data_IF_179467500377
#
_entry.id   IF_179467500377
#
_cell.length_a   1.000
_cell.length_b   1.000
_cell.length_c   1.000
_cell.angle_alpha   90.00
_cell.angle_beta   90.00
_cell.angle_gamma   90.00
#
_symmetry.space_group_name_H-M   'P 1'
#
loop_
_entity.id
_entity.type
_entity.pdbx_description
1 polymer ?
#
# COMPACT_ATOMS: atom_id res chain seq x y z
N UNK A 1 -17.68 3.56 -16.22
CA UNK A 1 -17.62 2.61 -15.58
C UNK A 1 -17.95 2.21 -13.22
N UNK A 2 -17.81 1.68 -13.12
CA UNK A 2 -17.30 1.57 -11.54
C UNK A 2 -16.66 0.44 -10.85
N UNK A 3 -16.23 1.30 -10.19
CA UNK A 3 -14.35 0.76 -9.12
C UNK A 3 -14.95 0.26 -7.52
N UNK A 4 -14.77 -0.44 -7.11
CA UNK A 4 -14.51 -0.45 -5.89
C UNK A 4 -13.29 -0.70 -4.66
N UNK A 5 -13.22 0.10 -3.82
CA UNK A 5 -11.76 0.21 -3.18
C UNK A 5 -11.91 -0.26 -1.82
N UNK A 6 -11.86 -1.38 -1.79
CA UNK A 6 -12.45 -2.19 -0.11
C UNK A 6 -10.97 -1.55 0.81
N UNK A 7 -11.25 -1.22 1.99
CA UNK A 7 -10.27 -0.26 2.78
C UNK A 7 -10.29 0.93 2.32
N UNK A 8 -10.98 1.49 1.43
CA UNK A 8 -10.96 2.84 0.93
C UNK A 8 -10.73 4.04 1.97
N UNK A 9 -11.25 3.95 3.59
CA UNK A 9 -10.82 4.82 4.09
C UNK A 9 -9.58 4.88 4.86
N UNK A 10 -9.30 3.81 4.60
CA UNK A 10 -7.51 3.90 5.13
C UNK A 10 -6.61 4.89 4.48
N UNK A 11 -5.47 3.97 4.57
CA UNK A 11 -4.11 5.52 4.37
C UNK A 11 -4.13 5.07 2.66
N UNK A 12 -3.85 4.04 2.22
CA UNK A 12 -4.07 4.02 0.70
C UNK A 12 -5.67 4.20 -0.02
N UNK A 13 -6.07 4.00 0.26
CA UNK A 13 -7.75 3.75 0.01
C UNK A 13 -8.07 5.22 -0.39
N UNK A 14 -7.92 6.06 0.69
CA UNK A 14 -8.26 7.23 0.08
C UNK A 14 -7.42 8.18 -0.94
N UNK A 15 -6.42 8.04 -1.09
CA UNK A 15 -5.31 8.26 -2.33
C UNK A 15 -5.90 7.56 -3.81
N UNK A 16 -6.37 6.31 -3.69
CA UNK A 16 -7.01 5.36 -4.60
C UNK A 16 -8.12 6.60 -5.03
N UNK A 17 -8.91 6.70 -3.93
CA UNK A 17 -10.57 7.42 -4.32
C UNK A 17 -10.00 8.76 -4.97
N UNK A 18 -9.28 9.81 -4.30
CA UNK A 18 -9.39 10.98 -4.73
C UNK A 18 -8.71 10.60 -6.09
N UNK A 19 -7.72 9.81 -6.57
CA UNK A 19 -7.26 9.58 -8.00
C UNK A 19 -8.21 8.92 -8.88
N UNK A 20 -8.79 7.86 -8.49
CA UNK A 20 -10.41 7.46 -9.56
C UNK A 20 -10.83 8.42 -9.70
N UNK A 21 -11.88 9.65 -8.62
CA UNK A 21 -12.44 10.19 -8.62
C UNK A 21 -12.52 11.44 -10.07
N UNK A 22 -10.99 11.38 -10.17
CA UNK A 22 -10.40 12.34 -11.78
C UNK A 22 -10.45 11.76 -12.95
N UNK A 23 -10.53 10.73 -13.03
CA UNK A 23 -10.95 9.57 -14.54
C UNK A 23 -12.82 10.12 -14.45
N UNK A 24 -12.67 10.76 -16.20
CA UNK A 24 -13.73 11.11 -16.97
C UNK A 24 -14.62 9.08 -17.21
N UNK A 25 -13.85 8.45 -17.17
CA UNK A 25 -14.50 7.32 -17.41
C UNK A 25 -14.90 6.58 -16.41
N UNK A 26 -14.45 6.90 -14.96
CA UNK A 26 -14.85 6.63 -13.48
C UNK A 26 -16.05 7.13 -13.85
N UNK A 27 -17.60 6.30 -13.67
CA UNK A 27 -18.64 6.71 -13.45
C UNK A 27 -19.08 7.14 -11.71
N UNK A 28 -18.78 5.93 -10.96
CA UNK A 28 -18.99 5.25 -9.29
C UNK A 28 -17.63 5.00 -8.81
N UNK A 29 -17.19 5.55 -7.82
CA UNK A 29 -16.12 4.73 -6.64
C UNK A 29 -16.79 4.87 -5.51
N UNK A 30 -17.17 3.31 -5.46
CA UNK A 30 -17.77 2.92 -4.17
C UNK A 30 -16.39 2.38 -3.28
N UNK A 31 -16.11 2.43 -1.84
CA UNK A 31 -15.81 2.37 -0.67
C UNK A 31 -16.12 1.37 0.33
N UNK A 32 -15.18 0.72 0.89
CA UNK A 32 -15.49 -0.24 1.98
C UNK A 32 -15.14 0.87 3.40
N UNK A 33 -16.26 0.96 4.00
CA UNK A 33 -15.36 1.35 5.77
C UNK A 33 -15.87 0.10 6.47
N UNK A 34 -15.66 -0.22 7.98
CA UNK A 34 -15.33 -0.78 8.96
C UNK A 34 -17.00 -0.40 9.99
N UNK A 35 -17.01 0.92 10.07
CA UNK A 35 -17.72 1.29 10.80
C UNK A 35 -18.16 2.56 10.49
N UNK A 36 -19.60 3.28 11.07
CA UNK A 36 -19.65 4.63 10.29
C UNK A 36 -18.80 5.57 11.34
N UNK A 37 -17.90 5.48 12.21
CA UNK A 37 -16.69 6.45 12.70
C UNK A 37 -15.83 6.29 11.50
N UNK A 38 -15.80 5.43 10.66
CA UNK A 38 -14.39 5.26 9.99
C UNK A 38 -14.97 5.28 8.44
N UNK A 39 -16.22 6.23 8.46
CA UNK A 39 -16.60 6.77 7.03
C UNK A 39 -15.16 7.93 6.86
N UNK A 40 -15.39 8.35 5.67
CA UNK A 40 -14.76 9.53 4.58
C UNK A 40 -16.08 10.81 5.57
N UNK A 41 -15.51 11.77 5.38
CA UNK A 41 -16.22 13.03 5.87
C UNK A 41 -17.75 13.38 5.00
N UNK A 42 -18.25 13.88 5.58
CA UNK A 42 -19.74 14.13 4.85
C UNK A 42 -19.30 15.24 4.02
N UNK A 43 -18.64 16.35 3.70
CA UNK A 43 -18.62 17.17 3.20
C UNK A 43 -17.66 16.49 1.90
N UNK A 44 -16.92 15.78 2.02
CA UNK A 44 -16.26 14.74 0.62
C UNK A 44 -17.56 14.09 -0.02
N UNK A 45 -18.58 13.42 0.75
CA UNK A 45 -19.63 12.98 -0.42
C UNK A 45 -20.29 13.74 -0.72
N UNK A 46 -20.61 15.24 -0.35
CA UNK A 46 -21.34 16.08 -0.59
C UNK A 46 -20.81 16.69 -1.65
N UNK A 47 -19.28 16.58 -2.23
CA UNK A 47 -18.41 17.19 -3.35
C UNK A 47 -18.75 16.17 -4.10
N UNK A 48 -19.22 14.93 -3.96
CA UNK A 48 -18.77 14.28 -4.92
C UNK A 48 -19.89 13.14 -5.18
N UNK A 49 -21.36 13.90 -5.23
CA UNK A 49 -22.53 13.59 -5.26
C UNK A 49 -22.93 12.83 -6.03
N UNK A 50 -23.53 11.59 -5.83
CA UNK A 50 -23.55 10.20 -6.69
C UNK A 50 -22.11 9.24 -7.09
N UNK A 51 -21.19 10.00 -6.94
CA UNK A 51 -20.02 9.31 -7.98
C UNK A 51 -18.82 8.98 -6.93
N UNK A 52 -19.66 8.70 -5.75
CA UNK A 52 -18.57 8.48 -4.45
C UNK A 52 -19.41 8.00 -3.47
N UNK A 53 -19.70 6.56 -2.64
CA UNK A 53 -20.46 5.80 -2.20
C UNK A 53 -20.21 4.64 -1.14
N UNK A 54 -20.43 4.88 0.25
CA UNK A 54 -19.99 4.12 0.95
C UNK A 54 -20.67 2.50 1.53
N UNK A 55 -19.77 1.62 1.54
CA UNK A 55 -20.86 0.86 2.20
C UNK A 55 -19.94 0.16 3.50
N UNK A 56 -20.96 -0.07 4.19
CA UNK A 56 -20.09 -0.74 5.93
C UNK A 56 -20.19 -2.03 5.42
N UNK A 57 -18.63 -2.66 5.82
CA UNK A 57 -18.49 -4.16 5.81
C UNK A 57 -17.69 -4.63 6.60
N UNK A 58 -17.73 -5.74 6.89
CA UNK A 58 -16.91 -6.47 8.29
C UNK A 58 -16.47 -7.98 7.12
N UNK A 59 -15.04 -7.56 6.92
CA UNK A 59 -14.28 -7.92 6.15
C UNK A 59 -14.28 -9.88 6.96
N UNK A 60 -14.34 -10.00 8.67
CA UNK A 60 -13.70 -10.70 9.51
C UNK A 60 -15.26 -11.97 9.41
N UNK A 61 -16.26 -11.31 8.93
CA UNK A 61 -17.54 -12.15 8.89
C UNK A 61 -18.32 -12.18 7.64
N UNK A 62 -17.70 -11.56 6.97
CA UNK A 62 -18.46 -11.11 5.42
C UNK A 62 -19.31 -10.28 5.38
N UNK A 63 -20.19 -9.75 6.69
CA UNK A 63 -21.18 -8.91 6.37
C UNK A 63 -21.01 -7.88 5.24
N UNK A 64 -22.16 -7.69 4.75
CA UNK A 64 -22.15 -6.35 3.67
C UNK A 64 -21.44 -6.56 2.94
N UNK A 65 -20.64 -7.09 2.31
CA UNK A 65 -19.84 -7.75 1.25
C UNK A 65 -20.94 -8.00 -0.31
N UNK A 66 -21.64 -9.19 -0.08
CA UNK A 66 -22.46 -9.26 -1.45
C UNK A 66 -23.24 -7.60 -1.66
N UNK A 67 -23.83 -7.43 -0.48
CA UNK A 67 -24.70 -6.00 -0.95
C UNK A 67 -23.56 -5.09 -2.04
N UNK A 68 -22.69 -4.92 -1.18
CA UNK A 68 -22.01 -3.54 -1.96
C UNK A 68 -20.81 -4.44 -2.78
N UNK A 69 -20.90 -5.77 -3.29
CA UNK A 69 -20.35 -6.01 -4.87
C UNK A 69 -21.84 -5.87 -5.42
N UNK A 70 -23.00 -6.14 -5.11
CA UNK A 70 -24.27 -5.78 -5.98
C UNK A 70 -24.80 -4.34 -6.33
N UNK A 71 -24.47 -3.76 -5.16
CA UNK A 71 -24.86 -2.18 -5.31
C UNK A 71 -23.97 -1.43 -6.70
N UNK A 72 -22.39 -2.02 -6.62
CA UNK A 72 -21.33 -2.19 -7.28
C UNK A 72 -21.51 -2.02 -8.66
N UNK A 73 -22.34 -3.72 -8.61
CA UNK A 73 -22.13 -3.62 -9.91
C UNK A 73 -23.50 -3.27 -10.84
N UNK A 74 -24.35 -2.99 -10.33
CA UNK A 74 -25.88 -2.22 -10.96
C UNK A 74 -25.95 -0.68 -11.25
N UNK A 75 -24.87 0.15 -10.76
CA UNK A 75 -24.65 1.44 -10.86
C UNK A 75 -26.02 2.25 -11.27
N UNK A 76 -26.73 2.25 -10.12
CA UNK A 76 -27.95 3.20 -9.96
C UNK A 76 -28.18 4.34 -10.00
N UNK A 77 -26.90 5.28 -10.42
CA UNK A 77 -27.01 6.83 -9.98
C UNK A 77 -26.50 7.35 -11.63
N UNK A 78 -26.17 6.89 -12.65
CA UNK A 78 -25.65 7.87 -13.76
C UNK A 78 -25.83 7.02 -15.09
N UNK A 79 -25.64 7.86 -15.68
CA UNK A 79 -25.84 6.90 -17.42
C UNK A 79 -24.79 6.43 -18.19
N UNK A 80 -24.43 5.29 -18.79
CA UNK A 80 -23.17 4.66 -19.52
C UNK A 80 -23.10 3.37 -18.51
N UNK A 81 -21.79 3.09 -19.21
CA UNK A 81 -21.18 1.41 -18.91
C UNK A 81 -21.37 1.14 -17.16
N UNK A 82 -22.30 0.66 -16.21
CA UNK A 82 -22.50 0.70 -15.01
C UNK A 82 -21.88 -0.96 -14.80
N UNK A 83 -21.00 -1.27 -15.64
CA UNK A 83 -20.63 -2.68 -14.61
C UNK A 83 -19.09 -2.49 -13.70
N UNK A 84 -19.24 -2.98 -13.28
CA UNK A 84 -17.83 -3.65 -12.24
C UNK A 84 -16.74 -3.59 -12.93
N UNK A 85 -15.89 -2.70 -13.00
CA UNK A 85 -14.31 -3.11 -13.90
C UNK A 85 -13.01 -3.62 -12.86
N UNK A 86 -13.19 -2.84 -11.99
CA UNK A 86 -12.00 -3.01 -10.54
C UNK A 86 -12.38 -2.96 -9.36
N UNK A 87 -11.89 -3.99 -8.69
CA UNK A 87 -11.66 -4.19 -7.44
C UNK A 87 -10.26 -3.68 -6.75
N UNK A 88 -9.72 -2.70 -5.53
CA UNK A 88 -8.77 -2.63 -5.24
C UNK A 88 -8.60 -3.00 -3.99
N UNK A 89 -8.28 -4.62 -3.61
CA UNK A 89 -8.24 -4.70 -2.17
C UNK A 89 -6.92 -4.34 -1.37
N UNK A 90 -7.48 -2.98 -0.17
CA UNK A 90 -6.67 -2.17 0.41
C UNK A 90 -7.08 -2.60 1.90
N UNK A 91 -8.03 -3.97 1.76
CA UNK A 91 -8.80 -3.98 3.95
C UNK A 91 -7.59 -5.15 3.83
N UNK A 92 -6.69 -4.27 5.52
CA UNK A 92 -6.18 -5.46 5.85
C UNK A 92 -5.99 -4.94 7.79
N UNK A 93 -5.73 -5.73 8.58
CA UNK A 93 -5.51 -6.03 9.86
C UNK A 93 -3.53 -5.41 9.38
N UNK A 94 -3.29 -4.24 9.58
CA UNK A 94 -2.01 -4.16 8.84
C UNK A 94 -0.77 -4.37 10.11
N UNK A 95 -1.05 -4.27 11.26
CA UNK A 95 -0.33 -3.57 12.62
C UNK A 95 0.50 -4.97 13.16
N UNK A 96 2.04 -5.61 12.46
CA UNK A 96 2.38 -7.04 12.93
C UNK A 96 2.30 -7.40 14.26
N UNK A 97 1.74 -6.77 15.19
CA UNK A 97 1.55 -6.35 16.51
C UNK A 97 0.25 -7.35 16.48
N UNK A 98 -0.76 -6.61 16.56
CA UNK A 98 -2.17 -7.18 16.55
C UNK A 98 -2.53 -8.22 15.81
N UNK A 99 -1.99 -8.65 15.01
CA UNK A 99 -1.67 -9.91 13.80
C UNK A 99 -1.13 -11.10 14.62
N UNK A 100 -0.14 -10.90 15.44
CA UNK A 100 0.68 -11.55 16.43
C UNK A 100 -0.33 -11.57 17.64
N UNK A 101 -1.30 -10.73 18.26
CA UNK A 101 -1.99 -11.04 19.70
C UNK A 101 -3.60 -11.89 18.86
N UNK A 102 -3.50 -11.90 17.87
CA UNK A 102 -4.58 -12.93 17.09
C UNK A 102 -4.91 -13.10 15.34
N UNK A 103 -4.01 -13.91 14.90
CA UNK A 103 -3.58 -14.53 13.59
C UNK A 103 -4.52 -15.22 13.44
N UNK A 104 -5.71 -15.68 14.22
CA UNK A 104 -6.96 -15.92 13.68
C UNK A 104 -7.58 -14.97 12.90
N UNK A 105 -8.00 -14.07 13.37
CA UNK A 105 -8.58 -12.60 13.44
C UNK A 105 -7.64 -12.04 12.48
N UNK A 106 -6.54 -12.06 12.19
CA UNK A 106 -5.51 -11.58 11.14
C UNK A 106 -6.02 -12.12 9.89
N UNK A 107 -6.02 -13.21 10.15
CA UNK A 107 -6.33 -14.42 8.39
C UNK A 107 -7.87 -14.40 7.98
N UNK A 108 -8.64 -14.10 9.14
CA UNK A 108 -9.84 -13.59 8.62
C UNK A 108 -10.60 -12.63 7.61
N UNK A 109 -9.60 -11.33 8.36
CA UNK A 109 -9.45 -9.64 7.97
C UNK A 109 -8.75 -10.03 6.60
N UNK A 110 -7.66 -10.53 6.68
CA UNK A 110 -6.70 -10.34 5.55
C UNK A 110 -6.56 -11.25 4.81
N UNK A 111 -7.29 -12.32 4.50
CA UNK A 111 -7.43 -13.44 3.42
C UNK A 111 -9.21 -13.18 2.39
N UNK A 112 -9.06 -12.55 1.29
CA UNK A 112 -10.21 -11.96 1.06
C UNK A 112 -11.04 -12.85 0.26
N UNK A 113 -11.82 -13.87 1.69
CA UNK A 113 -12.50 -14.99 0.82
C UNK A 113 -13.72 -14.85 0.63
N UNK A 114 -14.55 -13.84 1.51
CA UNK A 114 -15.57 -13.42 0.86
C UNK A 114 -15.90 -12.96 0.16
N UNK A 115 -14.55 -11.93 -0.37
CA UNK A 115 -14.88 -10.64 -1.64
C UNK A 115 -14.70 -12.06 -2.50
N UNK A 116 -13.81 -12.41 -3.03
CA UNK A 116 -13.47 -13.42 -3.84
C UNK A 116 -14.81 -14.21 -4.37
N UNK A 117 -15.31 -15.40 -3.34
CA UNK A 117 -16.52 -15.75 -3.67
C UNK A 117 -17.36 -14.95 -4.13
N UNK A 118 -17.56 -13.84 -3.81
CA UNK A 118 -19.22 -13.45 -3.88
C UNK A 118 -18.97 -12.91 -5.24
N UNK A 119 -17.82 -12.48 -5.93
CA UNK A 119 -17.47 -11.85 -7.50
C UNK A 119 -17.39 -12.91 -8.14
N UNK A 120 -16.66 -14.27 -7.79
CA UNK A 120 -16.39 -15.41 -9.09
C UNK A 120 -17.83 -15.94 -8.96
N UNK A 121 -18.48 -15.94 -8.07
CA UNK A 121 -20.29 -16.44 -7.92
C UNK A 121 -21.38 -15.29 -9.12
N UNK A 122 -20.59 -13.61 -8.58
CA UNK A 122 -21.96 -13.19 -9.40
C UNK A 122 -21.05 -13.14 -10.70
N UNK A 123 -20.50 -13.31 -11.31
CA UNK A 123 -19.82 -13.42 -12.50
C UNK A 123 -19.80 -14.84 -13.60
N UNK A 124 -20.23 -15.94 -12.54
CA UNK A 124 -19.92 -17.53 -13.08
C UNK A 124 -21.30 -17.40 -14.21
N UNK A 125 -20.65 -18.08 -15.05
CA UNK A 125 -22.10 -18.39 -16.52
C UNK A 125 -22.51 -16.93 -17.31
N UNK A 126 -21.70 -15.59 -16.63
CA UNK A 126 -22.19 -14.17 -17.06
C UNK A 126 -21.06 -14.21 -18.59
N UNK A 127 -21.86 -13.38 -19.56
CA UNK A 127 -21.17 -12.85 -20.75
C UNK A 127 -20.15 -11.89 -19.94
N UNK A 128 -20.46 -11.17 -18.88
CA UNK A 128 -19.52 -10.19 -18.45
C UNK A 128 -18.46 -10.75 -18.30
N UNK A 129 -17.25 -10.34 -18.02
CA UNK A 129 -15.82 -10.46 -17.61
C UNK A 129 -15.78 -10.25 -16.00
N UNK A 130 -14.80 -11.05 -15.33
CA UNK A 130 -15.18 -10.45 -13.69
C UNK A 130 -14.48 -9.23 -13.52
N UNK A 131 -14.45 -8.61 -12.85
CA UNK A 131 -13.52 -7.06 -12.66
C UNK A 131 -11.88 -7.56 -12.57
N UNK A 132 -11.33 -6.46 -13.13
CA UNK A 132 -9.81 -6.31 -12.71
C UNK A 132 -9.91 -6.75 -10.88
N UNK A 133 -9.06 -7.50 -10.42
CA UNK A 133 -8.40 -6.99 -8.69
C UNK A 133 -7.54 -7.16 -8.31
N UNK A 134 -6.92 -5.70 -7.83
CA UNK A 134 -5.46 -6.11 -7.47
C UNK A 134 -5.97 -5.82 -6.21
N UNK A 135 -4.96 -6.37 -5.50
CA UNK A 135 -4.33 -7.02 -4.06
C UNK A 135 -3.71 -6.44 -3.45
N UNK A 136 -3.19 -5.81 -2.41
CA UNK A 136 -2.56 -5.21 -1.85
C UNK A 136 -1.81 -6.52 -0.95
N UNK A 137 -0.76 -7.31 -1.33
CA UNK A 137 0.05 -7.24 -0.67
C UNK A 137 0.87 -6.51 0.19
N UNK A 138 2.47 -7.82 0.17
CA UNK A 138 3.33 -6.80 1.42
C UNK A 138 4.65 -7.29 0.59
N UNK A 139 5.82 -6.86 1.42
CA UNK A 139 7.30 -7.24 1.11
C UNK A 139 7.39 -8.31 2.55
N UNK A 140 6.25 -8.30 3.62
CA UNK A 140 6.21 -8.95 4.48
C UNK A 140 6.49 -10.62 4.95
N UNK A 141 6.01 -11.15 2.97
CA UNK A 141 5.85 -12.60 2.61
C UNK A 141 7.28 -13.13 2.55
N UNK A 142 8.81 -12.14 2.65
CA UNK A 142 9.54 -12.14 2.54
C UNK A 142 10.47 -13.06 4.29
N UNK A 143 11.63 -14.20 3.83
CA UNK A 143 11.64 -14.59 5.19
C UNK A 143 13.04 -13.85 5.62
N UNK A 144 13.41 -12.53 5.21
CA UNK A 144 14.08 -11.28 5.42
C UNK A 144 15.92 -12.09 5.49
N UNK A 145 15.84 -13.30 5.02
CA UNK A 145 17.81 -13.71 4.99
C UNK A 145 18.14 -12.88 3.92
N UNK A 146 17.59 -12.78 2.76
CA UNK A 146 17.90 -12.26 1.32
C UNK A 146 17.91 -10.41 0.88
N UNK A 147 18.67 -10.20 0.47
CA UNK A 147 18.30 -8.95 -0.36
C UNK A 147 17.83 -9.19 -1.78
N UNK A 148 16.88 -8.06 -2.19
CA UNK A 148 16.62 -8.06 -3.72
C UNK A 148 16.17 -9.34 -3.93
N UNK A 149 15.34 -9.54 -3.49
CA UNK A 149 14.45 -11.06 -3.72
C UNK A 149 13.03 -10.55 -4.84
N UNK A 150 13.27 -11.93 -5.92
CA UNK A 150 12.54 -11.75 -6.93
C UNK A 150 11.21 -12.52 -6.84
N UNK A 151 10.11 -11.95 -7.63
CA UNK A 151 8.75 -12.82 -7.87
C UNK A 151 9.25 -14.57 -7.83
N UNK A 152 10.00 -14.89 -8.66
CA UNK A 152 10.51 -16.08 -9.01
C UNK A 152 11.58 -16.77 -8.21
N UNK A 153 11.82 -16.19 -7.02
CA UNK A 153 12.94 -16.41 -6.14
C UNK A 153 12.81 -17.83 -5.64
N UNK A 154 13.90 -18.90 -6.12
CA UNK A 154 13.75 -20.40 -5.55
C UNK A 154 15.34 -20.23 -5.05
N UNK A 155 15.36 -19.43 -4.07
CA UNK A 155 15.94 -19.70 -2.73
C UNK A 155 15.42 -20.01 -1.58
N UNK A 156 16.07 -21.25 -0.86
CA UNK A 156 15.50 -22.17 0.20
C UNK A 156 14.48 -21.15 1.22
N UNK A 157 13.41 -21.18 1.46
CA UNK A 157 12.76 -20.16 1.97
C UNK A 157 12.41 -19.07 1.98
N UNK A 158 12.83 -18.79 0.90
CA UNK A 158 12.96 -17.16 0.26
C UNK A 158 11.07 -16.38 0.87
N UNK A 159 10.22 -17.34 0.20
CA UNK A 159 8.87 -16.62 0.79
C UNK A 159 8.40 -17.48 2.36
N UNK A 160 8.90 -17.71 2.99
CA UNK A 160 8.45 -17.90 4.47
C UNK A 160 8.43 -17.25 5.32
N UNK A 161 7.32 -16.38 6.07
CA UNK A 161 6.89 -15.03 6.56
C UNK A 161 7.37 -15.55 8.23
N UNK A 162 7.88 -14.58 8.94
CA UNK A 162 8.73 -14.49 10.15
C UNK A 162 7.45 -14.22 11.03
N UNK A 163 6.12 -13.60 10.71
CA UNK A 163 5.46 -13.56 11.56
C UNK A 163 3.79 -13.35 11.25
N UNK A 164 3.14 -13.21 11.80
CA UNK A 164 1.81 -13.62 11.60
C UNK A 164 1.08 -12.71 10.40
N UNK A 165 1.27 -11.20 10.54
CA UNK A 165 0.17 -10.74 9.49
C UNK A 165 1.43 -10.83 8.18
N UNK A 166 2.72 -11.37 8.05
CA UNK A 166 2.97 -11.74 6.83
C UNK A 166 2.49 -13.18 6.39
N UNK A 167 2.35 -14.40 7.65
CA UNK A 167 1.79 -15.08 7.56
C UNK A 167 0.47 -14.90 6.73
N UNK A 168 -0.40 -14.32 7.10
CA UNK A 168 -1.80 -13.82 6.63
C UNK A 168 -1.74 -13.40 5.28
N UNK A 169 -1.05 -12.29 4.78
CA UNK A 169 -0.93 -11.72 3.48
C UNK A 169 -0.21 -12.89 2.49
N UNK A 170 0.55 -14.09 2.97
CA UNK A 170 0.94 -15.32 2.26
C UNK A 170 -0.03 -16.13 2.09
N UNK A 171 -1.33 -16.09 3.03
CA UNK A 171 -2.43 -16.75 2.69
C UNK A 171 -3.01 -16.38 1.92
N UNK A 172 -3.36 -14.95 1.51
CA UNK A 172 -4.20 -14.34 0.50
C UNK A 172 -3.69 -14.77 -0.62
N UNK A 173 -2.71 -14.39 -0.66
CA UNK A 173 -2.31 -14.59 -2.20
C UNK A 173 -2.18 -16.07 -2.65
N UNK A 174 -2.06 -17.21 -1.80
CA UNK A 174 -2.20 -18.35 -1.99
C UNK A 174 -3.54 -18.88 -2.25
N UNK A 175 -5.16 -18.15 -1.80
CA UNK A 175 -6.29 -17.85 -1.37
C UNK A 175 -6.48 -17.62 -3.03
N UNK A 176 -6.01 -16.40 -3.66
CA UNK A 176 -6.75 -15.30 -4.61
C UNK A 176 -5.81 -16.19 -6.11
N UNK A 177 -4.91 -16.71 -6.18
CA UNK A 177 -4.21 -17.58 -7.45
C UNK A 177 -4.90 -19.05 -7.28
N UNK A 178 -5.33 -19.16 -6.52
CA UNK A 178 -6.59 -20.32 -6.78
C UNK A 178 -7.87 -20.50 -7.19
N UNK A 179 -8.37 -19.67 -6.80
CA UNK A 179 -9.95 -19.62 -6.21
C UNK A 179 -10.48 -18.02 -7.12
N UNK A 180 -9.45 -17.06 -7.87
CA UNK A 180 -9.63 -16.32 -9.16
C UNK A 180 -8.89 -16.09 -10.03
N UNK A 181 -9.72 -15.45 -11.26
CA UNK A 181 -9.55 -15.49 -12.40
C UNK A 181 -8.16 -14.98 -12.74
N UNK A 182 -6.94 -15.54 -12.73
CA UNK A 182 -5.42 -15.23 -12.61
C UNK A 182 -4.89 -14.08 -14.07
N UNK A 183 -5.87 -13.99 -15.13
CA UNK A 183 -6.01 -13.00 -16.30
C UNK A 183 -6.92 -11.66 -15.74
N UNK A 184 -7.42 -11.49 -14.60
CA UNK A 184 -8.02 -10.81 -14.29
C UNK A 184 -7.71 -10.18 -12.65
N UNK A 185 -6.30 -11.10 -12.46
CA UNK A 185 -6.02 -10.85 -10.94
C UNK A 185 -4.54 -10.07 -11.34
N UNK A 186 -4.14 -8.85 -10.04
CA UNK A 186 -2.82 -8.45 -9.89
C UNK A 186 -2.69 -8.42 -8.32
N UNK A 187 -1.62 -9.02 -7.99
CA UNK A 187 -0.66 -9.13 -6.37
C UNK A 187 0.01 -8.33 -6.49
N UNK A 188 0.11 -7.07 -5.64
CA UNK A 188 1.17 -6.24 -5.25
C UNK A 188 1.68 -6.11 -4.19
N UNK A 189 2.83 -6.84 -3.54
CA UNK A 189 3.77 -6.85 -2.39
C UNK A 189 4.50 -5.74 -2.57
N UNK A 190 3.86 -4.67 -1.42
CA UNK A 190 4.13 -3.48 -1.40
C UNK A 190 5.46 -3.15 -0.16
N UNK A 191 6.74 -2.54 -0.20
CA UNK A 191 7.24 -2.25 0.76
C UNK A 191 6.35 -1.25 2.28
N UNK A 192 7.28 -0.43 2.63
CA UNK A 192 6.66 0.37 3.37
C UNK A 192 6.06 1.80 2.52
N UNK A 193 5.26 2.00 2.22
CA UNK A 193 4.48 2.85 1.71
C UNK A 193 4.34 4.24 2.60
N UNK A 194 4.95 5.26 1.68
CA UNK A 194 5.53 6.86 2.11
C UNK A 194 4.71 7.53 1.73
N UNK A 195 4.30 9.02 2.07
CA UNK A 195 3.84 9.69 1.90
C UNK A 195 3.03 10.83 3.13
N UNK A 196 2.56 12.00 2.56
CA UNK A 196 1.16 12.65 3.98
C UNK A 196 0.21 12.03 4.48
N UNK A 197 -0.48 12.42 5.37
CA UNK A 197 -1.74 12.27 5.73
C UNK A 197 -2.34 12.07 4.78
N UNK A 198 -3.16 11.22 3.95
CA UNK A 198 -4.42 11.35 3.26
C UNK A 198 -5.16 11.99 3.49
N UNK A 199 -6.19 12.62 2.09
CA UNK A 199 -6.40 13.84 1.52
C UNK A 199 -7.90 13.97 2.54
N UNK A 200 -8.38 13.19 2.59
CA UNK A 200 -9.81 13.23 2.95
C UNK A 200 -10.19 13.21 4.78
N UNK A 201 -9.44 12.03 5.64
CA UNK A 201 -9.30 11.75 6.67
C UNK A 201 -7.84 11.38 7.26
N UNK A 202 -7.61 12.03 8.27
CA UNK A 202 -6.25 11.18 8.82
C UNK A 202 -6.62 9.91 9.47
N UNK A 203 -5.28 9.11 9.52
CA UNK A 203 -5.40 7.61 10.33
C UNK A 203 -4.66 7.33 10.98
N UNK A 204 -5.84 7.19 12.49
CA UNK A 204 -5.06 6.93 13.71
C UNK A 204 -3.88 6.32 13.91
N UNK A 205 -3.02 5.59 12.72
CA UNK A 205 -1.93 4.92 12.97
C UNK A 205 -0.84 5.91 12.54
N UNK A 206 -0.13 6.11 13.48
CA UNK A 206 1.42 6.47 13.14
C UNK A 206 2.00 6.00 11.51
N UNK A 207 2.12 7.26 10.66
CA UNK A 207 3.15 7.13 9.39
C UNK A 207 4.17 7.10 9.66
N UNK A 208 5.63 6.44 9.15
CA UNK A 208 6.96 6.27 8.98
C UNK A 208 7.61 7.37 9.27
N UNK A 209 6.66 8.39 7.94
CA UNK A 209 7.46 10.12 8.28
C UNK A 209 6.86 10.91 9.07
N UNK A 210 5.93 10.21 9.76
CA UNK A 210 5.47 10.88 10.64
C UNK A 210 6.11 10.93 11.92
N UNK A 211 6.25 9.35 12.26
CA UNK A 211 7.11 9.12 13.19
C UNK A 211 8.68 9.74 13.34
N UNK A 212 9.40 9.80 12.09
CA UNK A 212 10.51 10.48 11.68
C UNK A 212 10.51 11.80 12.33
N UNK A 213 9.69 12.29 11.78
CA UNK A 213 9.32 14.08 11.97
C UNK A 213 9.60 14.53 13.23
N UNK A 214 8.54 13.32 14.03
CA UNK A 214 8.73 13.95 15.84
C UNK A 214 9.82 13.63 16.15
N UNK A 215 10.55 12.19 15.85
CA UNK A 215 11.99 11.74 16.13
C UNK A 215 13.47 13.30 15.92
N UNK A 216 12.90 13.03 14.75
CA UNK A 216 13.52 14.32 14.25
C UNK A 216 13.18 15.76 13.79
N UNK A 217 13.02 16.53 14.39
CA UNK A 217 11.77 18.04 14.00
C UNK A 217 12.42 18.65 13.13
N UNK A 218 11.96 18.90 11.75
CA UNK A 218 12.36 19.86 10.86
C UNK A 218 13.18 21.16 11.77
N UNK A 219 14.18 22.07 11.32
CA UNK A 219 14.63 23.35 11.81
C UNK A 219 13.62 24.03 11.33
N UNK A 220 12.34 24.66 12.03
CA UNK A 220 12.11 26.10 11.41
C UNK A 220 12.33 27.29 11.85
N UNK A 221 13.01 27.45 12.77
CA UNK A 221 13.84 28.73 12.82
C UNK A 221 15.08 28.67 11.69
N UNK A 222 15.52 29.82 11.03
CA UNK A 222 16.31 29.82 9.83
C UNK A 222 17.27 30.47 10.04
N UNK A 223 17.49 29.27 10.99
CA UNK A 223 19.48 29.90 11.41
C UNK A 223 20.31 29.10 10.82
N UNK A 224 21.63 29.53 10.12
CA UNK A 224 22.73 28.81 9.51
C UNK A 224 23.15 28.15 10.24
N UNK A 225 22.48 26.47 10.35
CA UNK A 225 23.43 25.44 10.89
C UNK A 225 24.53 24.64 9.89
N UNK A 226 25.48 25.52 9.47
CA UNK A 226 26.41 24.64 8.65
C UNK A 226 27.54 24.30 10.07
N UNK A 227 27.72 23.03 10.70
CA UNK A 227 28.66 22.54 11.48
C UNK A 227 27.89 21.98 12.85
N UNK A 228 28.43 21.04 12.85
CA UNK A 228 28.17 19.86 13.84
C UNK A 228 27.67 18.50 13.89
N UNK A 229 28.68 17.87 13.02
CA UNK A 229 28.63 16.33 12.55
C UNK A 229 29.08 15.26 13.71
N UNK A 230 29.67 15.97 15.07
CA UNK A 230 30.52 15.07 15.71
C UNK A 230 30.28 14.97 17.09
N UNK A 231 28.93 16.06 18.05
CA UNK A 231 28.92 15.86 19.21
C UNK A 231 27.83 14.62 19.19
N UNK A 232 28.41 13.34 19.93
CA UNK A 232 27.67 12.51 20.56
C UNK A 232 26.97 12.92 21.91
N UNK A 233 25.78 13.42 21.40
CA UNK A 233 24.54 13.42 22.81
C UNK A 233 24.40 12.33 23.45
N UNK A 234 23.95 12.27 24.34
CA UNK A 234 24.24 11.55 25.27
C UNK A 234 22.86 12.43 26.05
N UNK A 235 21.73 11.94 24.94
CA UNK A 235 20.14 12.40 24.93
C UNK A 235 19.35 10.75 25.35
N UNK A 236 19.08 10.70 26.87
CA UNK A 236 18.24 9.47 27.78
C UNK A 236 16.97 8.77 26.75
N UNK A 237 16.38 10.10 25.87
CA UNK A 237 15.49 10.06 24.79
C UNK A 237 15.64 9.45 23.55
N UNK A 238 16.71 9.11 22.66
CA UNK A 238 17.77 8.64 21.67
C UNK A 238 16.47 7.55 21.40
N UNK A 239 16.21 7.69 19.80
CA UNK A 239 15.10 6.27 19.57
C UNK A 239 16.27 5.98 18.88
N UNK A 240 16.46 4.46 18.49
CA UNK A 240 17.41 3.57 17.99
C UNK A 240 16.87 3.05 16.32
N UNK A 241 17.77 3.26 15.25
CA UNK A 241 17.13 3.19 13.85
C UNK A 241 17.93 1.97 13.63
N UNK A 242 17.51 0.74 13.05
CA UNK A 242 18.26 -0.74 12.76
C UNK A 242 18.97 0.00 11.37
N UNK A 243 19.91 -0.18 11.64
CA UNK A 243 21.08 0.03 10.12
C UNK A 243 21.22 -1.68 9.26
N UNK A 244 21.00 -2.38 9.98
CA UNK A 244 20.60 -3.88 9.21
C UNK A 244 19.18 -4.54 8.76
N UNK A 245 18.38 -3.45 9.27
CA UNK A 245 17.03 -3.82 8.60
C UNK A 245 16.66 -3.16 7.63
N UNK A 246 16.59 -3.64 6.87
CA UNK A 246 16.42 -3.17 5.20
C UNK A 246 14.86 -3.41 4.13
N UNK A 247 14.67 -2.03 3.73
CA UNK A 247 13.46 -1.90 2.95
C UNK A 247 13.44 -1.29 1.65
N UNK A 248 12.31 -1.27 0.77
CA UNK A 248 12.48 -0.70 -0.79
C UNK A 248 11.32 0.16 -0.36
N UNK A 249 11.44 1.65 -0.13
CA UNK A 249 10.07 2.28 0.61
C UNK A 249 9.53 3.29 -0.57
N UNK A 250 7.92 2.83 -0.97
CA UNK A 250 7.82 3.21 -1.50
C UNK A 250 6.79 3.97 -1.95
N UNK A 251 6.19 5.23 -2.83
CA UNK A 251 5.25 6.08 -2.66
C UNK A 251 4.08 5.91 -3.17
N UNK A 252 3.09 6.49 -2.11
CA UNK A 252 2.43 6.21 -2.41
C UNK A 252 1.55 6.45 -3.69
N UNK A 253 2.07 7.66 -4.36
CA UNK A 253 1.74 8.17 -5.54
C UNK A 253 2.17 7.48 -6.92
N UNK A 254 3.21 6.37 -6.63
CA UNK A 254 3.79 5.71 -7.71
C UNK A 254 2.52 4.07 -7.53
N UNK A 255 2.54 3.91 -6.53
CA UNK A 255 1.68 2.84 -6.09
C UNK A 255 -0.21 3.04 -6.65
N UNK A 256 -0.26 4.51 -6.72
CA UNK A 256 -1.81 4.75 -6.84
C UNK A 256 -1.74 4.44 -8.72
N UNK A 257 -0.60 5.77 -9.06
CA UNK A 257 -0.52 5.64 -10.82
C UNK A 257 -0.48 3.93 -11.05
N UNK A 258 0.24 3.32 -10.77
CA UNK A 258 0.37 1.96 -10.92
C UNK A 258 -0.73 1.11 -11.21
N UNK A 259 -1.56 0.93 -10.00
CA UNK A 259 -3.46 0.39 -10.41
C UNK A 259 -3.59 0.99 -11.40
N UNK A 260 -3.88 2.40 -10.89
CA UNK A 260 -4.99 3.37 -12.17
C UNK A 260 -4.43 2.72 -14.03
N UNK A 261 -2.69 2.59 -14.03
CA UNK A 261 -2.33 2.13 -15.51
C UNK A 261 -3.02 0.58 -15.63
N UNK A 262 -2.42 -0.24 -14.52
CA UNK A 262 -3.35 -1.38 -15.15
C UNK A 262 -4.72 -1.60 -15.37
N UNK A 263 -5.57 -0.63 -14.50
CA UNK A 263 -6.88 -0.83 -14.76
C UNK A 263 -6.88 0.03 -15.81
N UNK A 264 -6.35 0.94 -16.73
CA UNK A 264 -6.79 1.33 -17.86
C UNK A 264 -6.23 0.60 -19.04
N UNK A 265 -5.19 -0.20 -19.10
CA UNK A 265 -5.26 -1.02 -19.86
C UNK A 265 -5.83 -2.73 -20.16
N UNK A 266 -6.31 -2.73 -18.79
CA UNK A 266 -7.27 -3.66 -18.46
C UNK A 266 -8.64 -3.93 -19.17
N UNK A 267 -9.32 -1.91 -19.29
CA UNK A 267 -10.12 -1.83 -19.47
C UNK A 267 -10.10 -1.75 -20.84
N UNK A 268 -9.42 -1.43 -21.46
CA UNK A 268 -8.32 -1.05 -23.28
C UNK A 268 -8.64 0.29 -23.09
N UNK A 269 -8.38 1.34 -22.36
CA UNK A 269 -8.35 2.67 -22.69
C UNK A 269 -6.79 3.09 -22.78
N UNK A 270 -6.01 2.40 -22.34
CA UNK A 270 -4.58 2.49 -23.06
C UNK A 270 -4.45 1.23 -24.29
N UNK A 271 -3.84 1.44 -25.32
CA UNK A 271 -3.64 0.05 -26.58
C UNK A 271 -2.27 -0.42 -25.89
N UNK A 272 -2.94 -1.77 -25.61
CA UNK A 272 -1.71 -3.17 -25.52
C UNK A 272 -0.54 -3.18 -25.83
N UNK A 273 0.04 -2.02 -27.07
CA UNK A 273 1.92 -2.00 -27.60
C UNK A 273 2.75 -2.34 -26.88
N UNK A 274 2.22 -0.99 -25.52
CA UNK A 274 3.65 -1.27 -25.25
C UNK A 274 3.49 -1.88 -23.58
N UNK A 275 2.97 -2.78 -22.77
CA UNK A 275 2.77 -3.49 -21.88
C UNK A 275 2.50 -4.85 -21.75
N UNK A 276 1.49 -5.22 -22.74
CA UNK A 276 0.81 -6.46 -23.07
C UNK A 276 1.29 -7.24 -22.70
N UNK A 277 3.06 -7.92 -22.95
CA UNK A 277 3.42 -9.11 -22.48
C UNK A 277 3.76 -8.89 -21.43
N UNK A 278 2.95 -8.38 -20.81
CA UNK A 278 3.64 -8.65 -19.05
C UNK A 278 1.88 -8.44 -17.71
N UNK A 279 1.01 -7.46 -18.41
CA UNK A 279 0.41 -7.67 -17.23
C UNK A 279 -0.84 -8.64 -17.58
N UNK A 280 -1.03 -8.86 -19.35
CA UNK A 280 -2.41 -9.51 -19.77
C UNK A 280 -2.13 -10.32 -20.70
N UNK A 281 -2.07 -12.27 -21.29
CA UNK A 281 -2.13 -12.30 -21.84
C UNK A 281 -3.17 -12.71 -23.08
N UNK A 282 -2.74 -12.92 -24.35
CA UNK A 282 -4.01 -12.74 -25.28
C UNK A 282 -4.59 -14.68 -25.28
N UNK A 283 -5.26 -14.94 -25.15
CA UNK A 283 -6.62 -16.23 -25.68
C UNK A 283 -5.46 -17.10 -26.06
N UNK A 284 -4.97 -17.93 -25.60
CA UNK A 284 -4.32 -18.95 -26.77
C UNK A 284 -2.82 -19.11 -25.70
N UNK A 285 -1.93 -18.76 -25.04
CA UNK A 285 -0.94 -18.39 -25.04
C UNK A 285 -1.06 -18.91 -22.93
N UNK A 286 -0.95 -20.37 -22.95
CA UNK A 286 -0.76 -20.48 -21.19
C UNK A 286 0.93 -20.71 -21.08
N UNK A 287 1.41 -19.24 -20.81
CA UNK A 287 2.64 -19.52 -19.89
C UNK A 287 2.49 -19.06 -18.69
N UNK A 288 4.02 -19.47 -17.77
CA UNK A 288 4.24 -19.52 -16.23
C UNK A 288 3.75 -18.12 -15.95
N UNK A 289 3.29 -17.38 -16.32
CA UNK A 289 2.47 -16.29 -15.70
C UNK A 289 2.28 -16.11 -13.91
N UNK A 290 3.17 -15.36 -13.33
CA UNK A 290 2.83 -15.09 -11.71
C UNK A 290 1.64 -13.99 -11.74
N UNK A 291 0.62 -13.39 -11.35
CA UNK A 291 0.24 -12.54 -11.42
C UNK A 291 0.76 -11.43 -10.09
N UNK A 292 2.10 -11.82 -9.84
CA UNK A 292 2.37 -10.93 -8.32
C UNK A 292 3.62 -10.00 -9.19
N UNK A 293 3.52 -8.70 -8.43
CA UNK A 293 4.59 -8.31 -8.61
C UNK A 293 5.08 -7.21 -7.48
N UNK A 294 6.72 -7.42 -7.21
CA UNK A 294 7.42 -6.64 -6.32
C UNK A 294 7.38 -5.22 -6.56
N UNK A 295 6.01 -4.60 -5.95
CA UNK A 295 6.05 -2.90 -5.90
C UNK A 295 6.90 -2.19 -4.80
N UNK A 296 8.13 -2.32 -4.67
CA UNK A 296 8.78 -1.63 -4.24
C UNK A 296 9.55 -0.21 -4.27
N UNK A 297 10.03 0.50 -3.81
CA UNK A 297 10.53 1.63 -4.35
C UNK A 297 12.24 1.70 -5.31
N UNK A 298 12.97 2.18 -5.83
CA UNK A 298 13.98 2.43 -6.32
C UNK A 298 15.23 2.15 -5.60
N UNK A 299 15.41 2.45 -4.17
CA UNK A 299 16.09 2.58 -3.31
C UNK A 299 15.97 1.38 -2.24
N UNK A 300 17.13 0.36 -1.88
CA UNK A 300 17.27 -0.41 -0.80
C UNK A 300 18.07 0.38 0.46
N UNK A 301 17.49 0.93 1.20
CA UNK A 301 17.47 1.60 2.09
C UNK A 301 17.26 0.98 3.91
N UNK A 302 18.11 0.79 4.53
CA UNK A 302 18.00 0.68 6.06
C UNK A 302 17.01 1.51 6.81
N UNK A 303 16.62 1.49 7.88
CA UNK A 303 15.65 2.22 9.00
C UNK A 303 16.82 3.74 9.41
N UNK A 304 18.06 3.47 9.35
CA UNK A 304 18.78 4.61 9.57
C UNK A 304 19.33 5.24 8.63
N UNK A 305 19.40 4.98 7.39
CA UNK A 305 19.40 5.19 5.83
C UNK A 305 18.48 6.28 5.94
N UNK A 306 17.21 6.20 5.95
CA UNK A 306 16.20 6.89 5.71
C UNK A 306 15.54 8.13 6.95
N UNK A 307 16.15 7.83 7.87
CA UNK A 307 16.63 8.82 8.73
C UNK A 307 17.34 9.68 8.16
N UNK A 308 18.51 9.32 8.19
CA UNK A 308 19.72 10.24 8.21
C UNK A 308 19.06 10.96 6.32
N UNK A 309 18.57 10.30 5.35
CA UNK A 309 17.70 11.09 4.16
C UNK A 309 16.85 12.06 4.49
N UNK A 310 16.07 11.71 5.43
CA UNK A 310 15.18 12.59 5.70
C UNK A 310 15.48 13.72 6.62
N UNK A 311 16.23 13.44 7.58
CA UNK A 311 17.25 15.27 8.22
C UNK A 311 17.80 15.59 7.53
N UNK A 312 18.49 15.01 6.18
CA UNK A 312 19.40 15.93 5.57
C UNK A 312 18.14 16.91 4.47
N UNK A 313 17.38 16.33 3.67
CA UNK A 313 16.02 16.42 2.80
C UNK A 313 15.55 17.56 4.08
N UNK A 314 15.42 17.50 4.95
CA UNK A 314 14.12 18.30 6.02
C UNK A 314 15.28 19.22 6.47
N UNK A 315 16.36 19.37 6.70
CA UNK A 315 17.61 20.15 7.28
C UNK A 315 17.04 20.02 8.85
N UNK A 316 16.29 18.61 8.98
CA UNK A 316 16.43 18.14 10.50
C UNK A 316 17.38 18.16 11.44
N UNK A 317 17.83 18.34 13.10
CA UNK A 317 18.54 17.31 13.50
C UNK A 317 18.40 15.89 13.98
N UNK A 318 19.54 15.34 14.10
CA UNK A 318 19.93 13.76 13.78
C UNK A 318 19.69 13.37 15.21
N UNK A 319 20.26 14.14 16.33
CA UNK A 319 20.43 14.56 17.63
C UNK A 319 19.74 13.02 18.34
N UNK A 320 18.56 13.00 17.96
CA UNK A 320 17.78 12.30 18.91
C UNK A 320 17.51 10.71 17.97
N UNK A 321 18.32 10.41 16.71
CA UNK A 321 18.19 9.07 15.82
C UNK A 321 19.90 8.49 16.09
N UNK A 322 19.99 7.82 16.77
CA UNK A 322 21.03 6.58 16.96
C UNK A 322 20.79 5.69 16.38
N UNK A 323 22.35 5.00 15.54
CA UNK A 323 21.93 4.03 14.62
C UNK A 323 22.22 2.58 15.72
N UNK A 324 21.61 1.48 15.33
CA UNK A 324 21.46 0.78 16.01
C UNK A 324 21.54 -0.45 15.34
N UNK A 325 22.61 -1.66 15.75
CA UNK A 325 22.08 -3.53 15.04
C UNK A 325 21.84 -4.12 15.87
N UNK A 326 20.22 -4.38 15.16
CA UNK A 326 19.37 -4.93 15.51
C UNK A 326 19.80 -6.77 16.23
N UNK A 327 20.85 -7.27 15.20
CA UNK A 327 21.69 -8.71 15.66
C UNK A 327 22.44 -8.67 16.80
N UNK A 328 22.49 -7.96 17.53
CA UNK A 328 23.59 -6.95 18.42
C UNK A 328 22.85 -6.89 19.67
N UNK A 329 21.11 -6.46 19.58
CA UNK A 329 20.49 -6.31 20.80
C UNK A 329 20.00 -6.97 21.50
N UNK A 330 20.57 -7.91 22.69
CA UNK A 330 19.92 -8.77 22.92
C UNK A 330 19.22 -8.12 24.18
N UNK A 331 19.02 -6.61 24.56
CA UNK A 331 17.84 -6.16 25.40
C UNK A 331 16.75 -6.04 25.50
N UNK A 332 16.22 -5.51 23.66
CA UNK A 332 14.70 -5.26 23.58
C UNK A 332 13.74 -5.77 22.65
N UNK A 333 14.50 -7.61 22.60
CA UNK A 333 14.29 -8.41 22.24
C UNK A 333 12.97 -9.07 23.41
N UNK A 334 12.83 -8.52 24.54
CA UNK A 334 11.91 -9.11 25.48
C UNK A 334 10.34 -8.11 25.43
N UNK A 335 10.95 -7.02 24.89
CA UNK A 335 9.58 -6.32 25.04
C UNK A 335 8.69 -5.98 23.55
N UNK A 336 9.20 -6.60 22.21
CA UNK A 336 8.33 -6.74 21.13
C UNK A 336 8.51 -8.30 20.88
N UNK A 337 7.24 -8.64 21.25
CA UNK A 337 6.49 -9.77 20.69
C UNK A 337 6.68 -10.53 19.69
N UNK A 338 6.76 -9.46 18.56
CA UNK A 338 6.55 -9.59 17.24
C UNK A 338 8.22 -9.30 16.58
N UNK A 339 8.54 -10.83 15.71
CA UNK A 339 9.72 -10.59 15.17
C UNK A 339 9.25 -9.82 13.71
N UNK A 340 10.19 -9.10 13.14
CA UNK A 340 10.44 -8.01 11.71
C UNK A 340 11.66 -8.76 11.37
N UNK A 341 11.34 -8.87 10.23
CA UNK A 341 12.24 -9.15 9.26
C UNK A 341 14.05 -8.45 8.74
N UNK A 342 14.70 -9.14 8.84
CA UNK A 342 15.86 -8.18 8.50
C UNK A 342 15.74 -7.91 7.44
N UNK A 343 15.99 -8.28 5.89
CA UNK A 343 16.63 -7.82 4.98
C UNK A 343 15.20 -8.91 4.28
N UNK A 344 14.33 -7.51 3.80
CA UNK A 344 12.94 -7.98 2.81
C UNK A 344 13.00 -7.19 1.66
N UNK A 345 14.23 -6.12 1.06
CA UNK A 345 14.50 -5.76 0.24
C UNK A 345 14.06 -6.68 -1.05
N UNK A 346 12.88 -5.89 -2.40
CA UNK A 346 13.18 -6.86 -3.21
C UNK A 346 13.42 -5.99 -4.48
N UNK A 347 13.51 -6.53 -5.50
CA UNK A 347 13.66 -6.50 -6.72
C UNK A 347 12.73 -6.07 -8.16
N UNK A 348 11.62 -4.53 -7.66
CA UNK A 348 11.12 -4.06 -8.17
C UNK A 348 11.14 -4.18 -10.30
N UNK A 349 12.08 -4.71 -10.61
CA UNK A 349 11.65 -4.69 -12.05
C UNK A 349 11.01 -4.66 -12.79
N UNK A 350 10.28 -6.00 -12.60
CA UNK A 350 8.86 -6.29 -13.50
C UNK A 350 7.59 -4.98 -12.87
N UNK A 351 7.71 -4.57 -11.66
CA UNK A 351 6.47 -3.39 -11.18
C UNK A 351 7.00 -2.06 -12.39
N UNK A 352 8.39 -1.69 -12.21
CA UNK A 352 9.24 -0.82 -13.23
C UNK A 352 8.44 -0.74 -14.49
N UNK A 353 8.50 -2.11 -14.75
CA UNK A 353 8.62 -2.40 -16.35
C UNK A 353 6.90 -1.76 -16.38
N UNK A 354 6.03 -1.73 -16.14
CA UNK A 354 4.51 -1.55 -16.00
C UNK A 354 4.37 0.17 -16.20
N UNK A 355 5.24 0.74 -15.52
CA UNK A 355 5.41 2.57 -15.09
C UNK A 355 5.99 2.72 -16.16
N UNK A 356 6.93 2.02 -17.00
CA UNK A 356 8.07 2.79 -17.80
C UNK A 356 7.30 3.36 -19.03
N UNK A 357 6.27 3.22 -19.19
CA UNK A 357 5.49 4.63 -20.09
C UNK A 357 5.18 5.72 -19.38
N UNK A 358 6.53 6.19 -18.88
CA UNK A 358 6.43 7.89 -18.60
C UNK A 358 6.75 8.34 -16.85
N UNK A 359 6.37 7.26 -16.21
CA UNK A 359 6.54 7.04 -14.49
C UNK A 359 7.74 6.63 -14.07
N UNK A 360 8.73 7.66 -13.49
CA UNK A 360 10.70 6.95 -13.07
C UNK A 360 9.75 6.73 -11.36
N UNK A 361 9.74 5.74 -10.85
CA UNK A 361 9.75 5.81 -9.17
C UNK A 361 10.42 6.80 -8.70
N UNK A 362 9.91 7.37 -7.71
CA UNK A 362 10.33 8.34 -6.67
C UNK A 362 11.56 7.58 -5.91
N UNK A 363 12.50 8.44 -5.86
CA UNK A 363 13.45 8.11 -4.95
C UNK A 363 12.95 8.66 -3.70
N UNK A 364 13.56 8.14 -2.44
CA UNK A 364 12.85 8.42 -0.89
C UNK A 364 12.78 9.70 -0.55
N UNK A 365 14.07 10.38 -1.58
CA UNK A 365 14.53 11.97 -1.03
C UNK A 365 13.16 12.51 -1.48
N UNK A 366 12.55 11.99 -2.68
CA UNK A 366 11.64 12.90 -3.56
C UNK A 366 10.35 12.85 -2.75
N UNK A 367 9.94 11.32 -2.07
CA UNK A 367 8.71 10.74 -1.60
C UNK A 367 8.71 11.84 -0.61
N UNK A 368 10.23 12.23 0.23
CA UNK A 368 10.23 13.05 1.62
C UNK A 368 9.89 14.79 1.15
N UNK A 369 10.24 14.87 0.37
CA UNK A 369 9.79 16.43 0.01
C UNK A 369 8.47 16.32 -0.61
N UNK A 370 7.79 15.44 -1.56
CA UNK A 370 6.41 15.23 -1.60
C UNK A 370 5.22 15.45 -0.93
N UNK A 371 6.07 14.82 0.69
CA UNK A 371 5.34 15.03 1.75
C UNK A 371 5.29 15.81 2.86
N UNK A 372 6.35 16.49 2.41
CA UNK A 372 6.34 17.99 3.27
C UNK A 372 5.57 19.33 2.73
N UNK A 373 5.49 19.13 1.81
CA UNK A 373 4.63 20.82 0.68
C UNK A 373 3.68 20.38 1.59
N UNK A 374 2.73 19.46 1.61
CA UNK A 374 1.68 19.08 2.35
C UNK A 374 1.42 19.59 4.24
N UNK A 375 3.04 19.48 4.70
CA UNK A 375 3.35 19.73 5.58
C UNK A 375 3.26 20.81 6.34
N UNK A 376 4.14 21.40 5.08
CA UNK A 376 4.32 23.11 5.19
C UNK A 376 3.04 24.12 5.27
N UNK A 377 1.80 23.74 4.22
CA UNK A 377 0.81 23.98 3.88
C UNK A 377 -0.13 24.19 5.26
N UNK A 378 -0.26 22.97 5.72
CA UNK A 378 -1.09 22.81 6.91
C UNK A 378 -0.60 23.76 7.81
N UNK A 379 1.05 23.62 8.18
CA UNK A 379 1.69 24.48 9.24
C UNK A 379 1.56 25.93 9.48
N UNK A 380 1.32 26.26 7.73
CA UNK A 380 1.37 28.16 7.61
C UNK A 380 0.12 28.44 7.24
N UNK A 381 -0.60 27.64 6.74
CA UNK A 381 -2.10 27.85 7.22
C UNK A 381 -3.29 28.04 8.20
N UNK A 382 -2.61 27.37 9.36
CA UNK A 382 -2.88 27.59 10.54
C UNK A 382 -2.61 28.42 11.34
N UNK A 383 -1.96 29.53 10.45
CA UNK A 383 -1.47 30.84 11.10
C UNK A 383 -2.27 32.16 10.39
N UNK A 384 -3.54 32.06 10.10
CA UNK A 384 -4.47 33.03 9.76
C UNK A 384 -5.48 32.94 10.28
#
# INVERSE_FOLDING_TARGET
MNVLVTGGSGYLGQFLIERLLTLKEVNAVHYTCSSESSKLPENVHEQHKRRLVCHACDFETGSGIEECVEKASKGEYLAGDKNLKLVVNCTALSQPKQCEENEEKACKVNVPTHLCQVLMRKYEGSEQKVPLLVHMSTDQVLCGSYSNTREDDTRENAFEPINAYGRSKKYAETYLLKNYDQNALIILRSSVITGPQPPFRRVDRPLFLDFIAKTCPPNTQGRNGEGEENEEVKDENAVEFWTDEFRNPVSRIDLTEAIVYCFEIFVGLRRKRDVSMFLFEEEGERSNRTPIYHAGGPERLSRYDMVTIFCKTMRASKKRAKPAVKSKTTSFCIASVVRTPADISMDSTKFMKILRNGVQLKSFQEQVLDSTTVYLSAVLGNSR
#
